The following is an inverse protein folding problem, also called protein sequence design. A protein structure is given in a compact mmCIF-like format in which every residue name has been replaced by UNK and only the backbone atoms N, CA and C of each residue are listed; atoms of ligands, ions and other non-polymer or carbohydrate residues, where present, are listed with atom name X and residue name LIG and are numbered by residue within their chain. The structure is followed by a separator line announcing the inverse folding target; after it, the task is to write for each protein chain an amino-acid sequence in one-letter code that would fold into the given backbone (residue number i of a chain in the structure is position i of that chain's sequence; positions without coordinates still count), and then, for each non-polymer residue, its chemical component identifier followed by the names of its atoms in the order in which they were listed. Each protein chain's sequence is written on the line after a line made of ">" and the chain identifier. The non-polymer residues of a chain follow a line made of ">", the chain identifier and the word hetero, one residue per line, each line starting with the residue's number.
data_IF_859832799563
#
_entry.id   IF_859832799563
#
_cell.length_a   1.000
_cell.length_b   1.000
_cell.length_c   1.000
_cell.angle_alpha   90.00
_cell.angle_beta   90.00
_cell.angle_gamma   90.00
#
_symmetry.space_group_name_H-M   'P 1'
#
loop_
_entity.id
_entity.type
_entity.pdbx_description
1 polymer ?
#
# COMPACT_ATOMS: atom_id res chain seq x y z
N UNK A 1 13.57 12.70 -61.21
CA UNK A 1 14.14 11.60 -60.45
C UNK A 1 13.54 12.27 -58.85
N UNK A 2 13.09 11.29 -58.30
CA UNK A 2 12.54 11.69 -56.98
C UNK A 2 13.57 11.04 -55.67
N UNK A 3 14.00 11.47 -54.74
CA UNK A 3 15.22 11.15 -53.81
C UNK A 3 14.23 10.14 -52.83
N UNK A 4 14.48 9.14 -52.92
CA UNK A 4 13.64 8.55 -51.53
C UNK A 4 14.65 8.98 -50.39
N UNK A 5 14.46 9.70 -49.45
CA UNK A 5 15.07 9.71 -47.56
C UNK A 5 14.45 8.70 -47.48
N UNK A 6 15.84 7.38 -47.26
CA UNK A 6 16.13 6.18 -46.32
C UNK A 6 16.17 6.94 -44.78
N UNK A 7 14.93 6.97 -43.83
CA UNK A 7 15.10 6.73 -42.55
C UNK A 7 15.80 6.47 -41.67
N UNK A 8 16.74 6.43 -40.78
CA UNK A 8 17.49 5.36 -40.12
C UNK A 8 16.18 4.44 -39.90
N UNK A 9 16.42 3.65 -39.30
CA UNK A 9 15.90 2.58 -38.45
C UNK A 9 16.43 2.85 -36.64
N UNK A 10 14.55 2.72 -36.16
CA UNK A 10 15.01 3.12 -35.01
C UNK A 10 15.46 1.73 -34.02
N UNK A 11 16.87 2.25 -33.01
CA UNK A 11 17.21 1.08 -32.42
C UNK A 11 16.37 0.35 -31.24
N UNK A 12 15.86 -0.16 -30.92
CA UNK A 12 15.43 -0.99 -30.20
C UNK A 12 15.24 -1.07 -28.75
N UNK A 13 14.58 -0.18 -28.46
CA UNK A 13 15.06 0.07 -26.87
C UNK A 13 15.29 -1.08 -26.34
N UNK A 14 16.36 -1.08 -24.93
CA UNK A 14 16.48 -2.66 -24.34
C UNK A 14 14.91 -2.62 -23.50
N UNK A 15 14.76 -3.86 -23.15
CA UNK A 15 13.94 -4.41 -22.65
C UNK A 15 13.99 -4.35 -21.50
N UNK A 16 12.96 -3.34 -20.50
CA UNK A 16 13.04 -2.92 -19.31
C UNK A 16 12.97 -3.86 -18.33
N UNK A 17 13.85 -4.37 -17.59
CA UNK A 17 13.37 -5.96 -16.52
C UNK A 17 12.61 -5.24 -16.13
N UNK A 18 11.62 -6.72 -15.80
CA UNK A 18 10.67 -6.70 -14.75
C UNK A 18 10.46 -5.93 -12.91
N UNK A 19 10.16 -5.52 -12.68
CA UNK A 19 10.38 -5.29 -10.96
C UNK A 19 9.93 -6.74 -10.00
N UNK A 20 10.98 -6.68 -9.58
CA UNK A 20 11.65 -7.49 -8.37
C UNK A 20 10.27 -7.40 -7.88
N UNK A 21 9.81 -6.48 -7.22
CA UNK A 21 8.53 -6.64 -6.65
C UNK A 21 7.79 -6.13 -7.72
N UNK A 22 6.62 -6.67 -8.38
CA UNK A 22 5.75 -6.15 -8.92
C UNK A 22 5.18 -4.74 -8.28
N UNK A 23 4.23 -3.78 -9.41
CA UNK A 23 3.11 -3.00 -8.44
C UNK A 23 1.70 -3.29 -8.85
N UNK A 24 0.62 -3.08 -7.71
CA UNK A 24 -0.46 -3.28 -7.77
C UNK A 24 -1.28 -2.12 -7.40
N UNK A 25 -2.27 -1.98 -8.36
CA UNK A 25 -3.74 -1.07 -7.94
C UNK A 25 -4.66 -1.59 -7.50
N UNK A 26 -5.42 -1.50 -6.50
CA UNK A 26 -6.57 -2.06 -6.07
C UNK A 26 -7.85 -0.52 -6.18
N UNK A 27 -9.06 -0.89 -6.69
CA UNK A 27 -9.87 0.24 -6.49
C UNK A 27 -11.22 -0.23 -6.25
N UNK A 28 -11.44 0.18 -4.88
CA UNK A 28 -12.61 -0.75 -4.15
C UNK A 28 -13.78 1.04 -4.22
N UNK A 29 -15.23 0.32 -4.24
CA UNK A 29 -16.08 1.57 -4.25
C UNK A 29 -17.47 1.19 -2.62
N UNK A 30 -17.20 1.73 -2.15
CA UNK A 30 -17.89 1.77 -0.19
C UNK A 30 -19.31 2.42 -1.12
N UNK A 31 -20.16 1.39 -1.32
CA UNK A 31 -21.60 2.67 -1.22
C UNK A 31 -22.16 2.07 -2.54
N UNK A 32 -22.42 3.25 -2.92
CA UNK A 32 -23.11 2.81 -4.44
C UNK A 32 -22.03 3.10 -5.55
N UNK A 33 -22.31 2.64 -6.47
CA UNK A 33 -21.38 2.27 -8.02
C UNK A 33 -21.30 3.60 -8.24
N UNK A 34 -21.94 4.44 -8.76
CA UNK A 34 -21.80 5.66 -9.17
C UNK A 34 -21.55 7.55 -7.91
N UNK A 35 -22.14 6.81 -6.96
CA UNK A 35 -22.18 8.28 -5.70
C UNK A 35 -20.85 7.84 -4.45
N UNK A 36 -20.92 6.26 -4.45
CA UNK A 36 -19.86 5.79 -3.46
C UNK A 36 -18.69 6.37 -3.09
N UNK A 37 -17.69 6.06 -2.24
CA UNK A 37 -16.40 6.28 -2.19
C UNK A 37 -15.92 5.16 -2.82
N UNK A 38 -15.04 5.68 -3.85
CA UNK A 38 -13.77 5.10 -4.68
C UNK A 38 -12.25 5.20 -3.62
N UNK A 39 -11.94 4.21 -2.76
CA UNK A 39 -10.69 4.31 -2.31
C UNK A 39 -9.78 3.58 -3.13
N UNK A 40 -8.64 3.98 -3.73
CA UNK A 40 -7.71 3.37 -4.68
C UNK A 40 -6.73 3.34 -3.84
N UNK A 41 -5.43 2.23 -3.65
CA UNK A 41 -4.91 2.22 -3.48
C UNK A 41 -3.52 1.64 -4.11
N UNK A 42 -2.09 2.09 -4.76
CA UNK A 42 -1.04 1.97 -5.11
C UNK A 42 -0.06 1.66 -4.53
N UNK A 43 0.21 0.52 -4.50
CA UNK A 43 1.52 -0.27 -3.77
C UNK A 43 2.82 -1.25 -4.65
N UNK A 44 3.61 -1.24 -3.64
CA UNK A 44 4.90 -2.49 -4.35
C UNK A 44 4.72 -3.52 -3.69
N UNK A 45 4.51 -4.99 -4.02
CA UNK A 45 4.46 -6.23 -3.56
C UNK A 45 5.59 -6.89 -3.22
N UNK A 46 6.27 -6.78 -2.35
CA UNK A 46 7.48 -7.43 -2.19
C UNK A 46 6.77 -9.19 -1.57
N UNK A 47 8.09 -10.23 -2.07
CA UNK A 47 7.81 -11.04 -1.57
C UNK A 47 8.65 -11.46 -0.21
N UNK A 48 7.76 -12.95 0.85
CA UNK A 48 8.88 -13.46 1.91
C UNK A 48 10.13 -13.61 1.67
N UNK A 49 10.47 -14.31 0.19
CA UNK A 49 11.17 -14.94 -0.25
C UNK A 49 12.35 -13.40 -0.74
N UNK A 50 13.91 -13.74 -0.60
CA UNK A 50 14.86 -13.03 -0.98
C UNK A 50 14.81 -13.37 -2.32
N UNK A 51 15.40 -12.42 -3.51
CA UNK A 51 15.32 -12.36 -4.81
C UNK A 51 16.56 -12.58 -4.92
N UNK A 52 17.55 -12.55 -3.98
CA UNK A 52 18.42 -12.46 -4.57
C UNK A 52 19.42 -14.32 -3.87
N UNK A 53 19.09 -14.54 -2.82
CA UNK A 53 19.21 -15.94 -2.69
C UNK A 53 18.10 -17.24 -2.83
N UNK A 54 17.08 -16.18 -2.42
CA UNK A 54 15.47 -17.32 -3.37
C UNK A 54 15.35 -17.88 -1.67
N UNK A 55 15.62 -17.71 -0.37
CA UNK A 55 15.50 -18.14 0.93
C UNK A 55 14.36 -17.30 0.93
N UNK A 56 13.52 -17.96 2.34
CA UNK A 56 12.78 -17.80 2.99
C UNK A 56 13.54 -16.34 3.45
N UNK A 57 12.88 -15.47 3.93
CA UNK A 57 13.26 -14.11 4.82
C UNK A 57 11.91 -13.98 6.18
N UNK A 58 12.34 -13.64 7.64
CA UNK A 58 11.47 -13.33 8.40
C UNK A 58 10.91 -11.89 7.99
N UNK A 59 9.74 -11.76 7.83
CA UNK A 59 9.02 -10.23 7.53
C UNK A 59 8.89 -9.55 9.29
N UNK A 60 8.35 -9.67 9.95
CA UNK A 60 7.61 -9.03 10.72
C UNK A 60 9.03 -9.21 12.09
N UNK A 61 9.24 -7.68 12.92
CA UNK A 61 10.88 -7.83 13.75
C UNK A 61 11.91 -7.87 12.69
N UNK A 62 12.18 -8.22 11.40
CA UNK A 62 13.14 -8.37 10.78
C UNK A 62 13.48 -7.57 9.51
N UNK A 63 13.04 -7.98 8.41
CA UNK A 63 12.59 -6.71 7.39
C UNK A 63 11.64 -5.76 7.66
N UNK A 64 10.78 -5.86 8.08
CA UNK A 64 10.02 -4.77 8.98
C UNK A 64 10.05 -4.81 10.27
N UNK A 65 11.05 -3.83 11.04
CA UNK A 65 11.44 -3.70 11.94
C UNK A 65 10.69 -3.05 13.41
N UNK A 66 10.37 -4.09 13.90
CA UNK A 66 9.32 -3.53 14.88
C UNK A 66 10.05 -1.92 15.78
N UNK A 67 9.14 -1.38 15.73
CA UNK A 67 8.89 0.13 16.96
C UNK A 67 9.32 1.47 15.59
N UNK A 68 9.66 0.91 14.47
CA UNK A 68 9.82 1.44 13.51
C UNK A 68 9.15 2.15 12.66
N UNK A 69 9.50 3.12 11.58
CA UNK A 69 8.63 3.48 10.48
C UNK A 69 8.91 2.95 9.42
N UNK A 70 7.98 1.80 8.74
CA UNK A 70 8.51 1.20 7.24
C UNK A 70 7.50 1.73 6.21
N UNK A 71 8.01 1.92 4.89
CA UNK A 71 7.14 1.94 4.20
C UNK A 71 6.44 0.67 3.77
N UNK A 72 5.07 0.34 3.85
CA UNK A 72 4.09 -0.43 3.66
C UNK A 72 4.62 -0.82 1.77
N UNK A 73 5.48 -1.75 1.75
CA UNK A 73 5.68 -1.64 0.68
C UNK A 73 7.09 -1.75 -0.02
N UNK A 74 7.18 -2.24 -1.14
CA UNK A 74 8.29 -1.68 -2.03
C UNK A 74 8.19 -0.74 -2.81
N UNK A 75 9.50 -0.47 -3.54
CA UNK A 75 10.02 0.92 -4.40
C UNK A 75 8.87 1.76 -3.63
N UNK A 76 8.63 2.64 -4.57
CA UNK A 76 7.60 3.86 -3.71
C UNK A 76 7.10 3.79 -3.08
N UNK A 77 6.31 4.67 -2.16
CA UNK A 77 5.71 4.41 -1.32
C UNK A 77 4.08 3.97 -1.82
N UNK A 78 3.85 3.67 -0.84
CA UNK A 78 2.41 2.90 -0.68
C UNK A 78 1.32 4.42 -1.26
N UNK A 79 0.44 4.53 -1.60
CA UNK A 79 -0.15 5.67 -2.06
C UNK A 79 -1.65 5.44 -1.79
N UNK A 80 -2.36 5.91 -0.95
CA UNK A 80 -4.03 5.61 -0.68
C UNK A 80 -4.41 6.92 -1.46
N UNK A 81 -5.67 7.29 -1.69
CA UNK A 81 -6.77 7.76 -2.43
C UNK A 81 -7.92 7.52 -2.22
N UNK A 82 -8.87 8.52 -1.24
CA UNK A 82 -10.07 8.57 -1.11
C UNK A 82 -10.83 9.73 -1.62
N UNK A 83 -12.18 9.24 -2.52
CA UNK A 83 -12.78 10.23 -2.43
C UNK A 83 -13.82 11.12 -1.60
N UNK A 84 -14.42 10.61 -0.64
CA UNK A 84 -14.72 10.99 0.55
C UNK A 84 -14.12 10.89 1.85
N UNK A 85 -14.40 11.27 2.91
CA UNK A 85 -14.09 11.14 4.04
C UNK A 85 -13.84 10.18 4.61
N UNK A 86 -13.35 9.55 5.28
CA UNK A 86 -13.22 8.48 6.22
C UNK A 86 -13.52 8.47 7.44
N UNK A 87 -13.95 8.27 8.45
CA UNK A 87 -14.16 8.44 10.13
C UNK A 87 -13.32 7.17 10.26
N UNK A 88 -12.30 7.06 11.16
CA UNK A 88 -11.14 5.88 11.87
C UNK A 88 -11.38 6.10 13.43
N UNK A 89 -12.20 5.72 13.80
CA UNK A 89 -12.28 6.05 15.34
C UNK A 89 -12.94 6.77 15.39
N UNK A 90 -12.35 8.40 16.36
CA UNK A 90 -12.89 9.18 16.83
C UNK A 90 -12.60 10.24 15.53
N UNK A 91 -11.40 9.97 14.30
CA UNK A 91 -11.03 11.19 13.39
C UNK A 91 -11.60 10.84 11.76
N UNK A 92 -12.06 11.92 11.78
CA UNK A 92 -12.18 12.37 10.28
C UNK A 92 -11.21 12.24 9.36
N UNK A 93 -10.39 11.89 8.73
CA UNK A 93 -9.43 11.66 7.14
C UNK A 93 -10.16 12.28 6.07
N UNK A 94 -9.84 13.64 6.00
CA UNK A 94 -10.64 14.06 4.52
C UNK A 94 -10.30 13.50 3.40
N UNK A 95 -11.03 13.80 2.15
CA UNK A 95 -11.05 13.18 1.06
C UNK A 95 -9.61 13.78 0.45
N UNK A 96 -8.56 12.92 0.01
CA UNK A 96 -7.58 13.32 -0.31
C UNK A 96 -6.63 12.32 -0.94
N UNK A 97 -5.62 12.09 -0.99
CA UNK A 97 -4.55 11.35 -1.43
C UNK A 97 -3.51 11.53 -0.22
N UNK A 98 -2.97 9.97 0.13
CA UNK A 98 -2.52 9.79 1.66
C UNK A 98 -1.06 8.93 1.19
N UNK A 99 -0.02 9.36 1.45
CA UNK A 99 1.46 8.32 1.84
C UNK A 99 0.78 6.96 2.99
N UNK A 100 0.52 5.80 3.17
CA UNK A 100 0.43 4.92 3.55
C UNK A 100 1.90 4.33 4.33
N UNK A 101 2.29 4.25 5.62
CA UNK A 101 3.18 3.40 6.40
C UNK A 101 2.79 2.76 7.51
N UNK A 102 4.15 1.58 7.75
CA UNK A 102 3.65 0.92 8.84
C UNK A 102 4.34 1.31 9.96
N UNK A 103 4.00 1.22 11.35
CA UNK A 103 5.52 1.41 12.94
C UNK A 103 4.62 -0.32 13.31
N UNK A 104 5.49 -1.29 13.37
CA UNK A 104 4.98 -2.51 13.46
C UNK A 104 5.10 -2.62 15.01
N UNK A 105 4.39 -3.36 16.43
CA UNK A 105 4.95 -3.53 17.10
C UNK A 105 4.78 -4.97 17.76
N UNK A 106 5.83 -5.17 18.43
CA UNK A 106 5.91 -6.78 18.79
C UNK A 106 4.49 -7.11 19.94
N UNK A 107 4.61 -6.28 21.14
CA UNK A 107 4.09 -5.97 22.03
C UNK A 107 2.59 -5.76 22.10
N UNK A 108 2.81 -4.58 21.44
CA UNK A 108 1.45 -3.34 21.60
C UNK A 108 0.70 -3.63 20.40
N UNK A 109 0.14 -2.50 19.82
CA UNK A 109 -1.13 -2.28 18.58
C UNK A 109 -0.02 -2.14 17.48
N UNK A 110 0.19 -2.17 16.74
CA UNK A 110 1.01 -1.75 15.31
C UNK A 110 0.29 -0.45 15.13
N UNK A 111 0.39 0.08 14.04
CA UNK A 111 0.01 1.38 14.19
C UNK A 111 0.27 1.51 12.29
N UNK A 112 -0.97 1.87 11.40
CA UNK A 112 -0.73 2.65 9.93
C UNK A 112 -0.93 4.42 9.96
N UNK A 113 -0.04 4.23 9.37
CA UNK A 113 0.01 6.30 9.65
C UNK A 113 -0.39 6.93 7.83
N UNK A 114 -0.91 7.78 7.68
CA UNK A 114 -1.48 8.40 6.74
C UNK A 114 -0.76 9.72 6.94
N UNK A 115 0.21 9.65 5.93
CA UNK A 115 1.39 11.04 5.78
C UNK A 115 0.65 11.98 4.55
N UNK A 116 0.87 12.81 4.41
CA UNK A 116 0.65 13.92 3.43
C UNK A 116 2.06 14.12 2.68
N UNK A 117 3.09 13.61 3.15
CA UNK A 117 4.27 13.68 2.59
C UNK A 117 3.85 12.48 0.78
N UNK A 118 3.62 12.96 -0.22
CA UNK A 118 3.25 12.45 -1.65
C UNK A 118 4.87 12.50 -2.25
N UNK A 119 4.39 11.40 -3.20
CA UNK A 119 5.52 11.68 -4.45
C UNK A 119 7.24 10.78 -4.16
N UNK A 120 7.07 10.33 -2.84
CA UNK A 120 8.12 10.33 -2.26
C UNK A 120 8.53 8.72 -2.39
N UNK A 121 9.85 8.00 -1.96
CA UNK A 121 10.52 6.98 -2.40
C UNK A 121 9.77 5.65 -1.04
N UNK A 122 9.51 6.79 -0.31
CA UNK A 122 9.44 6.20 1.15
C UNK A 122 10.58 5.70 2.02
N UNK A 123 11.23 5.87 2.04
CA UNK A 123 12.31 5.76 3.23
C UNK A 123 13.40 6.94 2.36
N UNK A 124 13.82 7.42 3.84
CA UNK A 124 13.36 7.44 5.15
C UNK A 124 11.89 7.85 5.41
N UNK A 125 11.29 7.55 6.26
CA UNK A 125 9.90 7.77 6.73
C UNK A 125 10.16 9.48 6.89
N UNK A 126 9.09 10.66 6.52
CA UNK A 126 9.39 11.99 7.44
C UNK A 126 7.97 11.89 8.63
N UNK A 127 8.38 11.49 9.48
CA UNK A 127 6.86 11.29 10.59
C UNK A 127 6.39 12.23 10.68
N UNK A 128 7.21 13.73 10.22
CA UNK A 128 6.58 15.19 11.25
C UNK A 128 5.68 15.41 10.02
N UNK A 129 5.04 14.62 9.23
CA UNK A 129 4.26 14.75 8.02
C UNK A 129 2.97 13.53 8.07
N UNK A 130 2.86 13.44 8.83
CA UNK A 130 1.79 12.53 9.31
C UNK A 130 0.69 13.74 9.68
N UNK A 131 -0.60 12.92 8.93
CA UNK A 131 -1.94 13.29 9.63
C UNK A 131 -2.23 13.00 10.60
N UNK A 132 -2.55 11.59 10.50
CA UNK A 132 -2.78 10.47 11.39
C UNK A 132 -2.16 9.38 11.92
N UNK A 133 -2.41 8.56 12.78
CA UNK A 133 -1.82 6.94 12.69
C UNK A 133 -3.13 6.54 13.97
N UNK A 134 -3.55 5.14 12.80
CA UNK A 134 -4.63 4.50 13.49
C UNK A 134 -3.92 3.13 13.98
N UNK A 135 -4.54 2.64 15.14
CA UNK A 135 -4.12 0.64 15.80
C UNK A 135 -4.83 0.61 15.04
N UNK A 136 -3.96 -1.24 14.77
CA UNK A 136 -4.44 -2.08 13.74
C UNK A 136 -4.98 -3.13 14.18
N UNK A 137 -6.03 -3.42 13.94
CA UNK A 137 -6.12 -4.92 14.60
C UNK A 137 -5.54 -6.39 13.82
N UNK A 138 -4.42 -6.82 14.67
CA UNK A 138 -4.08 -7.92 14.49
C UNK A 138 -4.39 -9.54 14.38
N UNK A 139 -4.48 -9.99 13.28
CA UNK A 139 -4.85 -11.32 13.35
C UNK A 139 -4.12 -12.47 12.69
N UNK A 140 -3.69 -13.54 12.96
CA UNK A 140 -2.73 -15.01 12.61
C UNK A 140 -3.51 -15.21 10.96
N UNK A 141 -2.70 -15.04 9.94
CA UNK A 141 -3.33 -15.63 8.90
C UNK A 141 -2.87 -16.58 8.55
N UNK A 142 -3.47 -17.88 8.23
CA UNK A 142 -3.65 -19.25 7.26
C UNK A 142 -4.07 -19.25 6.30
N UNK A 143 -3.82 -20.07 5.54
CA UNK A 143 -2.44 -20.23 4.98
C UNK A 143 -1.79 -18.79 5.19
N UNK A 144 -0.18 -19.09 4.67
CA UNK A 144 0.30 -18.03 4.69
C UNK A 144 0.54 -17.13 3.56
N UNK A 145 0.39 -15.83 3.05
CA UNK A 145 0.75 -15.07 2.40
C UNK A 145 1.73 -14.57 1.83
N UNK A 146 2.92 -15.60 0.53
CA UNK A 146 4.15 -15.14 0.46
C UNK A 146 4.25 -13.67 -0.54
N UNK A 147 3.68 -13.24 -0.84
CA UNK A 147 3.80 -11.49 -1.30
C UNK A 147 2.67 -10.69 -0.71
N UNK A 148 3.44 -9.50 0.02
CA UNK A 148 2.33 -8.27 0.75
C UNK A 148 0.98 -8.18 -0.54
N UNK A 149 -0.09 -8.05 0.30
CA UNK A 149 -1.41 -7.78 -0.07
C UNK A 149 -2.12 -7.10 0.36
N UNK A 150 -2.26 -5.97 0.07
CA UNK A 150 -3.54 -5.23 0.51
C UNK A 150 -4.32 -4.84 -0.18
N UNK A 151 -5.98 -4.88 0.27
CA UNK A 151 -7.06 -5.03 0.23
C UNK A 151 -8.03 -3.60 0.84
N UNK A 152 -8.83 -3.37 0.06
CA UNK A 152 -10.35 -2.37 0.64
C UNK A 152 -11.39 -3.64 0.57
N UNK A 153 -12.19 -3.97 1.49
CA UNK A 153 -13.08 -4.44 1.50
C UNK A 153 -14.22 -4.54 2.40
N UNK A 154 -15.36 -3.87 0.96
CA UNK A 154 -16.31 -3.06 1.65
C UNK A 154 -17.34 -4.36 2.18
N UNK A 155 -17.82 -3.87 3.89
CA UNK A 155 -18.67 -4.69 4.54
C UNK A 155 -20.33 -4.38 4.42
N UNK A 156 -20.40 -2.82 4.23
CA UNK A 156 -21.69 -2.92 3.91
C UNK A 156 -21.76 -1.55 2.70
N UNK A 157 -22.58 -0.93 3.13
CA UNK A 157 -22.76 0.36 2.16
C UNK A 157 -21.98 1.75 2.25
N UNK A 158 -21.79 2.03 3.94
CA UNK A 158 -20.94 2.93 4.28
C UNK A 158 -19.81 2.44 4.97
N UNK A 159 -19.38 0.73 5.44
CA UNK A 159 -18.48 0.96 6.15
C UNK A 159 -17.61 -0.26 5.04
N UNK A 160 -15.75 -0.07 5.73
CA UNK A 160 -15.22 -0.96 5.11
C UNK A 160 -13.88 -1.40 5.65
N UNK A 161 -13.29 -2.18 5.50
CA UNK A 161 -11.95 -2.18 6.47
C UNK A 161 -10.73 -2.09 5.10
N UNK A 162 -9.28 -1.57 5.20
CA UNK A 162 -8.35 -1.92 4.94
C UNK A 162 -7.66 -3.25 5.31
N UNK A 163 -7.34 -4.03 4.57
CA UNK A 163 -6.66 -4.89 4.87
C UNK A 163 -5.10 -4.81 4.47
N UNK A 164 -3.97 -5.58 5.42
CA UNK A 164 -2.55 -5.82 4.74
C UNK A 164 -2.41 -6.95 5.53
N UNK A 165 -1.94 -8.05 4.41
CA UNK A 165 -1.68 -9.21 4.43
C UNK A 165 0.02 -9.58 4.10
N UNK A 166 0.49 -10.10 4.36
CA UNK A 166 2.22 -11.10 4.22
C UNK A 166 2.24 -11.48 5.35
N UNK A 167 3.08 -12.78 4.82
CA UNK A 167 3.38 -14.35 5.64
C UNK A 167 2.44 -14.45 6.64
N UNK A 168 2.35 -14.98 7.65
CA UNK A 168 1.22 -15.52 8.71
C UNK A 168 0.50 -13.97 9.41
N UNK A 169 0.70 -13.04 9.00
CA UNK A 169 0.03 -12.05 9.77
C UNK A 169 -0.79 -10.94 8.77
N UNK A 170 -1.68 -11.07 9.36
CA UNK A 170 -2.58 -10.01 8.34
C UNK A 170 -3.19 -8.71 9.56
N UNK A 171 -3.51 -7.82 9.34
CA UNK A 171 -3.36 -6.17 10.07
C UNK A 171 -4.65 -5.76 9.50
N UNK A 172 -5.45 -5.06 10.03
CA UNK A 172 -6.95 -4.70 9.57
C UNK A 172 -7.55 -3.08 10.39
N UNK A 173 -7.66 -2.14 9.83
CA UNK A 173 -8.21 -0.94 9.50
C UNK A 173 -9.91 -0.82 9.30
N UNK A 174 -10.41 -0.65 9.89
CA UNK A 174 -11.74 -0.73 10.02
C UNK A 174 -12.39 0.93 9.89
N UNK A 175 -12.77 1.56 8.94
CA UNK A 175 -13.24 2.69 8.74
C UNK A 175 -15.05 2.75 7.98
N UNK A 176 -15.63 3.56 8.38
CA UNK A 176 -16.89 4.48 7.56
C UNK A 176 -16.68 5.68 7.02
N UNK A 177 -17.05 5.48 6.14
CA UNK A 177 -17.26 6.66 4.70
C UNK A 177 -18.53 7.27 5.33
N UNK A 178 -17.78 8.70 5.62
CA UNK A 178 -18.48 10.00 6.18
C UNK A 178 -19.41 11.31 4.83
N UNK A 179 -20.50 11.22 4.85
CA UNK A 179 -20.99 11.60 3.51
C UNK A 179 -21.11 13.23 4.35
#
# INVERSE_FOLDING_TARGET
>A
MRRFSCFPAATPLPARRAPISPHDTISTVIGDRYTGNRITITYGRPYTKDHKTGLPRKIWGTLVPWGKADRLGANEATLLITQQPLMIGTTTVPAAAYTLYIVPSETGASQLAFSTDLGKWGIPVDEKKDFARFDLVKAPLEPSVDQLTIDVVAKSATTGEIKIQWENTQYSLPFTVKK
#
